data_IF_612380880388
#
_entry.id   IF_612380880388
#
_cell.length_a   1.000
_cell.length_b   1.000
_cell.length_c   1.000
_cell.angle_alpha   90.00
_cell.angle_beta   90.00
_cell.angle_gamma   90.00
#
_symmetry.space_group_name_H-M   'P 1'
#
loop_
_entity.id
_entity.type
_entity.pdbx_description
1 polymer ?
#
# COMPACT_ATOMS: atom_id res chain seq x y z
N UNK A 1 -15.71 -0.35 22.12
CA UNK A 1 -16.33 -0.64 22.81
C UNK A 1 -16.07 0.33 24.13
N UNK A 2 -16.95 0.79 25.11
CA UNK A 2 -15.76 2.31 26.41
C UNK A 2 -15.79 1.52 27.55
N UNK A 3 -15.84 0.10 27.75
CA UNK A 3 -15.63 -0.81 29.09
C UNK A 3 -14.14 -0.87 28.90
N UNK A 4 -13.48 -0.96 30.17
CA UNK A 4 -11.92 -1.34 30.46
C UNK A 4 -11.86 -2.48 29.79
N UNK A 5 -10.50 -2.61 28.95
CA UNK A 5 -10.08 -3.86 28.30
C UNK A 5 -8.47 -4.38 28.72
N UNK A 6 -8.24 -5.46 28.64
CA UNK A 6 -6.59 -6.10 29.04
C UNK A 6 -6.62 -6.70 27.52
N UNK A 7 -5.18 -6.19 26.82
CA UNK A 7 -4.96 -7.32 25.65
C UNK A 7 -3.46 -7.75 26.37
N UNK A 8 -3.23 -9.08 26.07
CA UNK A 8 -2.36 -9.93 26.57
C UNK A 8 -1.47 -10.07 25.21
N UNK A 9 -0.44 -10.09 25.23
CA UNK A 9 0.76 -10.54 23.97
C UNK A 9 1.25 -11.74 24.25
N UNK A 10 0.85 -12.59 23.92
CA UNK A 10 1.49 -13.98 23.96
C UNK A 10 2.47 -14.42 22.82
N UNK A 11 3.74 -14.86 23.01
CA UNK A 11 4.54 -15.20 22.45
C UNK A 11 5.42 -16.44 22.34
N UNK A 12 6.02 -17.45 21.65
CA UNK A 12 7.11 -17.98 22.08
C UNK A 12 8.32 -18.01 21.39
N UNK A 13 9.80 -18.05 22.10
CA UNK A 13 10.92 -17.54 21.65
C UNK A 13 11.01 -18.78 20.70
N UNK A 14 12.40 -18.09 19.81
CA UNK A 14 12.89 -17.34 19.27
C UNK A 14 12.10 -16.38 18.25
N UNK A 15 11.72 -15.09 18.77
CA UNK A 15 11.04 -13.69 17.57
C UNK A 15 12.58 -13.67 16.96
N UNK A 16 12.15 -13.55 15.53
CA UNK A 16 12.91 -12.53 14.72
C UNK A 16 12.80 -11.52 14.55
N UNK A 17 13.59 -10.32 14.31
CA UNK A 17 13.98 -9.56 14.17
C UNK A 17 12.61 -8.14 13.88
N UNK A 18 12.23 -8.77 12.75
CA UNK A 18 10.61 -8.79 11.96
C UNK A 18 9.17 -8.59 13.22
N UNK A 19 9.12 -10.17 14.33
CA UNK A 19 8.24 -10.46 14.96
C UNK A 19 8.39 -9.53 16.42
N UNK A 20 9.92 -9.11 16.38
CA UNK A 20 10.29 -8.43 17.39
C UNK A 20 9.65 -7.04 17.30
N UNK A 21 9.87 -6.57 16.38
CA UNK A 21 9.42 -5.21 15.75
C UNK A 21 7.87 -4.98 15.77
N UNK A 22 7.26 -5.67 15.19
CA UNK A 22 5.31 -5.95 14.97
C UNK A 22 5.25 -5.99 16.63
N UNK A 23 5.71 -6.65 17.29
CA UNK A 23 5.41 -6.61 19.15
C UNK A 23 5.45 -5.40 19.63
N UNK A 24 6.58 -4.72 19.46
CA UNK A 24 7.14 -3.43 20.07
C UNK A 24 5.83 -2.25 19.27
N UNK A 25 6.01 -2.11 18.06
CA UNK A 25 4.76 -1.11 17.76
C UNK A 25 3.31 -1.29 18.45
N UNK A 26 2.88 -2.73 18.57
CA UNK A 26 1.59 -3.07 19.38
C UNK A 26 1.71 -2.30 20.89
N UNK A 27 2.77 -2.17 21.71
CA UNK A 27 3.14 -2.09 22.70
C UNK A 27 2.98 -0.39 22.63
N UNK A 28 3.46 0.41 22.01
CA UNK A 28 4.00 1.76 21.84
C UNK A 28 2.73 2.39 21.55
N UNK A 29 1.65 2.21 20.91
CA UNK A 29 0.72 2.53 20.51
C UNK A 29 -0.18 2.15 20.39
N UNK A 30 -1.63 2.70 20.59
CA UNK A 30 -3.00 2.21 20.34
C UNK A 30 -3.94 2.62 18.91
N UNK A 31 -3.41 3.43 18.35
CA UNK A 31 -3.50 4.02 17.16
C UNK A 31 -3.48 3.42 16.02
N UNK A 32 -4.61 2.78 15.36
CA UNK A 32 -4.82 1.69 14.10
C UNK A 32 -3.71 1.83 12.91
N UNK A 33 -4.07 3.39 12.80
CA UNK A 33 -3.16 3.76 11.65
C UNK A 33 -1.72 4.39 11.87
N UNK A 34 -1.23 4.46 12.87
CA UNK A 34 0.31 4.41 13.71
C UNK A 34 0.63 2.77 13.50
N UNK A 35 -0.24 1.64 13.72
CA UNK A 35 0.25 0.74 13.55
C UNK A 35 0.16 0.17 12.27
N UNK A 36 -0.84 0.55 11.71
CA UNK A 36 -0.80 0.06 9.97
C UNK A 36 0.39 0.92 9.45
N UNK A 37 0.98 2.17 9.38
CA UNK A 37 2.31 2.73 9.03
C UNK A 37 3.16 1.91 9.20
N UNK A 38 3.58 1.81 10.63
CA UNK A 38 4.87 0.84 10.89
C UNK A 38 4.57 -0.17 10.39
N UNK A 39 4.08 -1.24 10.32
CA UNK A 39 3.53 -2.78 9.95
C UNK A 39 3.41 -2.54 7.71
N UNK A 40 3.35 -1.61 7.35
CA UNK A 40 3.59 -1.59 6.32
C UNK A 40 5.62 -1.11 5.91
N UNK A 41 5.86 -0.07 6.80
CA UNK A 41 7.55 0.01 6.60
C UNK A 41 8.12 -1.06 6.88
N UNK A 42 7.61 -1.76 7.77
CA UNK A 42 8.06 -3.23 8.40
C UNK A 42 8.13 -4.99 7.50
N UNK A 43 7.33 -4.49 6.22
CA UNK A 43 6.84 -5.51 5.59
C UNK A 43 7.32 -5.26 3.91
N UNK A 44 7.32 -3.81 3.96
CA UNK A 44 7.08 -3.01 2.80
C UNK A 44 6.51 -3.39 1.99
N UNK A 45 6.14 -3.03 0.76
CA UNK A 45 5.25 -2.93 -0.24
C UNK A 45 4.38 -3.94 -0.69
N UNK A 46 5.34 -5.10 -0.67
CA UNK A 46 4.35 -6.01 -1.57
C UNK A 46 4.06 -6.25 -3.06
N UNK A 47 3.14 -6.64 -3.67
CA UNK A 47 2.54 -6.57 -4.90
C UNK A 47 0.73 -6.65 -5.23
N UNK A 48 0.51 -5.61 -5.60
CA UNK A 48 -0.63 -5.07 -5.53
C UNK A 48 -2.27 -6.07 -6.61
N UNK A 49 -1.80 -6.38 -7.81
CA UNK A 49 -2.55 -7.07 -9.06
C UNK A 49 -2.65 -8.53 -8.59
N UNK A 50 -2.00 -9.25 -7.96
CA UNK A 50 -2.86 -10.74 -7.77
C UNK A 50 -2.08 -11.65 -8.40
N UNK A 51 -1.21 -12.17 -7.63
CA UNK A 51 -0.64 -13.50 -7.68
C UNK A 51 -0.39 -13.77 -6.04
N UNK A 52 -1.63 -13.82 -5.45
CA UNK A 52 -1.56 -13.94 -3.68
C UNK A 52 -1.33 -12.76 -2.47
N UNK A 53 -2.43 -12.41 -2.47
CA UNK A 53 -2.70 -11.37 -0.92
C UNK A 53 -1.29 -10.70 -0.81
N UNK A 54 -2.04 -9.62 -0.67
CA UNK A 54 -1.47 -8.29 0.19
C UNK A 54 -0.25 -7.61 -0.10
N UNK A 55 -0.81 -6.18 -0.09
CA UNK A 55 0.35 -5.26 -0.21
C UNK A 55 0.54 -4.09 -1.54
N UNK A 56 0.81 -3.00 -1.53
CA UNK A 56 0.98 -1.65 -2.49
C UNK A 56 1.28 -1.95 -3.76
N UNK A 57 1.36 -1.55 -5.03
CA UNK A 57 1.18 -2.01 -6.47
C UNK A 57 3.06 -1.66 -5.94
N UNK A 58 4.26 -2.67 -7.03
CA UNK A 58 5.31 -2.42 -7.39
C UNK A 58 5.80 -1.13 -8.02
N UNK A 59 5.51 -0.35 -8.07
CA UNK A 59 5.64 0.69 -8.68
C UNK A 59 7.08 0.62 -9.33
N UNK A 60 7.15 -0.14 -10.77
CA UNK A 60 8.74 -0.18 -11.16
C UNK A 60 9.58 0.98 -11.27
N UNK A 61 9.10 2.26 -11.06
CA UNK A 61 10.01 3.47 -11.00
C UNK A 61 9.66 4.37 -10.03
N UNK A 62 8.67 4.31 -9.12
CA UNK A 62 8.07 5.16 -7.49
C UNK A 62 8.13 4.45 -6.69
N UNK A 63 8.51 5.42 -5.81
CA UNK A 63 8.48 4.90 -4.53
C UNK A 63 7.15 5.63 -3.72
N UNK A 64 6.12 4.77 -3.43
CA UNK A 64 4.94 5.90 -2.54
C UNK A 64 5.41 6.43 -1.31
N UNK A 65 6.43 5.80 -1.10
CA UNK A 65 7.31 6.72 0.43
C UNK A 65 8.38 7.74 0.44
N UNK A 66 8.71 7.63 -0.43
CA UNK A 66 9.42 8.64 -0.67
C UNK A 66 9.11 9.84 -2.07
N UNK A 67 8.11 9.15 -3.02
CA UNK A 67 7.63 10.18 -3.91
C UNK A 67 6.15 10.43 -3.63
N UNK A 68 5.93 10.67 -2.08
CA UNK A 68 4.12 11.40 -1.90
C UNK A 68 3.92 12.74 -2.29
N UNK A 69 4.96 13.32 -2.83
CA UNK A 69 5.20 14.78 -3.23
C UNK A 69 4.72 14.84 -4.74
N UNK A 70 4.93 13.46 -5.51
CA UNK A 70 4.38 13.07 -6.81
C UNK A 70 2.48 12.98 -7.10
N UNK A 71 2.30 12.41 -5.62
CA UNK A 71 0.75 12.33 -5.85
C UNK A 71 -0.15 13.31 -6.69
N UNK A 72 0.07 14.40 -5.69
CA UNK A 72 -1.10 15.42 -6.29
C UNK A 72 -0.84 16.04 -7.58
N UNK A 73 0.47 16.29 -8.12
CA UNK A 73 0.54 16.94 -9.73
C UNK A 73 -0.24 15.82 -10.47
N UNK A 74 0.27 14.24 -10.00
CA UNK A 74 0.03 13.11 -11.20
C UNK A 74 -1.26 12.97 -11.13
N UNK A 75 -2.09 13.43 -9.63
CA UNK A 75 -3.69 13.23 -10.15
C UNK A 75 -4.35 14.48 -10.86
N UNK A 76 -3.76 15.88 -10.94
CA UNK A 76 -4.23 16.85 -11.68
C UNK A 76 -3.96 16.40 -12.97
N UNK A 77 -2.65 16.08 -13.09
CA UNK A 77 -2.44 15.57 -15.11
C UNK A 77 -3.13 14.64 -14.97
N UNK A 78 -3.75 13.63 -14.50
CA UNK A 78 -4.36 12.74 -14.81
C UNK A 78 -6.34 13.19 -15.39
N UNK A 79 -6.62 14.16 -14.59
CA UNK A 79 -7.76 14.49 -14.39
C UNK A 79 -7.78 15.65 -16.36
N UNK A 80 -6.58 16.43 -16.28
CA UNK A 80 -6.21 17.54 -17.35
C UNK A 80 -6.39 16.46 -18.91
N UNK A 81 -5.26 15.31 -18.55
CA UNK A 81 -5.19 14.63 -19.86
C UNK A 81 -6.94 14.11 -19.97
N UNK A 82 -7.52 13.55 -19.27
CA UNK A 82 -8.82 13.14 -19.25
C UNK A 82 -9.71 13.98 -19.86
N UNK A 83 -9.93 15.50 -19.70
CA UNK A 83 -10.57 16.15 -20.30
C UNK A 83 -10.21 16.68 -21.55
N UNK A 84 -8.87 17.09 -21.66
CA UNK A 84 -8.20 17.85 -22.90
C UNK A 84 -7.59 16.82 -24.19
N UNK A 85 -7.22 15.28 -23.71
CA UNK A 85 -6.66 14.61 -24.42
C UNK A 85 -6.64 13.14 -24.35
N UNK A 86 -8.38 12.47 -24.87
CA UNK A 86 -8.88 11.45 -24.77
C UNK A 86 -7.83 10.44 -25.33
N UNK A 87 -7.38 10.72 -26.82
CA UNK A 87 -6.94 9.93 -27.59
C UNK A 87 -5.20 9.93 -26.88
N UNK A 88 -4.94 10.19 -26.10
CA UNK A 88 -3.88 10.48 -25.49
C UNK A 88 -3.83 8.89 -24.29
N UNK A 89 -4.98 9.15 -23.53
CA UNK A 89 -5.26 8.71 -22.38
C UNK A 89 -5.33 7.29 -23.06
N UNK A 90 -6.16 6.49 -24.06
CA UNK A 90 -6.01 5.83 -25.13
C UNK A 90 -4.98 4.72 -25.17
N UNK A 91 -3.86 5.53 -25.82
CA UNK A 91 -2.38 5.15 -26.20
C UNK A 91 -2.03 4.64 -24.51
N UNK A 92 -2.04 5.66 -23.68
CA UNK A 92 -1.23 5.37 -22.32
C UNK A 92 -2.51 4.06 -22.09
N UNK A 93 -3.78 4.07 -21.73
CA UNK A 93 -4.42 2.55 -21.15
C UNK A 93 -3.72 1.47 -22.00
N UNK A 94 -3.78 1.75 -24.00
CA UNK A 94 -3.01 0.48 -24.21
C UNK A 94 -1.48 -0.39 -24.19
N UNK A 95 -0.62 1.31 -23.66
CA UNK A 95 0.77 0.61 -23.58
C UNK A 95 0.58 0.40 -22.23
N UNK A 96 -0.13 0.78 -21.19
CA UNK A 96 0.24 0.15 -19.79
C UNK A 96 -0.30 -0.63 -18.98
N UNK A 97 -1.54 -0.98 -19.52
CA UNK A 97 -2.97 -1.87 -19.11
C UNK A 97 -2.86 -3.16 -20.09
N UNK A 98 -2.47 -2.65 -21.47
CA UNK A 98 -2.86 -3.91 -22.40
C UNK A 98 -3.65 -4.96 -22.11
N UNK A 99 -3.50 -6.30 -22.17
CA UNK A 99 -3.62 -7.76 -21.87
C UNK A 99 -4.02 -7.72 -20.66
N UNK A 100 -4.05 -6.97 -19.37
CA UNK A 100 -4.57 -7.04 -17.87
C UNK A 100 -5.69 -6.75 -17.78
N UNK A 101 -6.61 -6.08 -18.77
CA UNK A 101 -8.33 -6.10 -18.02
C UNK A 101 -8.69 -7.43 -17.78
N UNK A 102 -7.76 -8.55 -18.32
CA UNK A 102 -8.26 -9.81 -17.51
C UNK A 102 -8.50 -10.10 -15.68
N UNK A 103 -7.09 -8.78 -15.44
CA UNK A 103 -6.78 -8.92 -14.18
C UNK A 103 -8.28 -8.12 -12.68
N UNK A 104 -8.85 -7.09 -13.64
CA UNK A 104 -10.06 -6.50 -13.43
C UNK A 104 -11.25 -7.09 -13.17
N UNK A 105 -11.24 -8.37 -13.89
CA UNK A 105 -12.73 -9.06 -13.56
C UNK A 105 -12.60 -10.10 -12.89
N UNK A 106 -11.61 -10.22 -11.71
CA UNK A 106 -11.27 -11.26 -11.02
C UNK A 106 -12.02 -10.98 -9.48
#
# INVERSE_FOLDING_TARGET
GSAASVCVLLYTGPLSMTARARLQTMRETTDGFEIARRDLEIRGPGEFLGARQSGAAMLRFADLQNDQWLIEPAREAAAALLEKYPEVVMQHLARWLGAREQYLKA
#
